data_IF_101587266491
#
_entry.id   IF_101587266491
#
_cell.length_a   1.000
_cell.length_b   1.000
_cell.length_c   1.000
_cell.angle_alpha   90.00
_cell.angle_beta   90.00
_cell.angle_gamma   90.00
#
_symmetry.space_group_name_H-M   'P 1'
#
loop_
_entity.id
_entity.type
_entity.pdbx_description
1 polymer ?
#
# COMPACT_ATOMS: atom_id res chain seq x y z
N UNK A 1 53.11 31.66 21.49
CA UNK A 1 52.18 32.15 21.34
C UNK A 1 51.92 31.39 19.38
N UNK A 2 50.46 31.55 19.09
CA UNK A 2 50.02 30.30 18.39
C UNK A 2 49.82 29.16 18.49
N UNK A 3 48.45 28.88 19.45
CA UNK A 3 47.21 28.37 18.93
C UNK A 3 46.67 28.07 17.54
N UNK A 4 46.96 26.94 16.72
CA UNK A 4 46.16 26.14 15.81
C UNK A 4 45.34 25.31 15.96
N UNK A 5 43.74 24.96 16.59
CA UNK A 5 43.24 24.19 16.18
C UNK A 5 42.51 24.07 14.92
N UNK A 6 42.67 22.76 14.48
CA UNK A 6 42.28 22.35 13.28
C UNK A 6 40.92 21.40 13.43
N UNK A 7 39.78 21.83 14.19
CA UNK A 7 38.76 21.49 12.94
C UNK A 7 38.82 19.60 12.47
N UNK A 8 38.14 18.94 13.92
CA UNK A 8 36.75 18.12 14.04
C UNK A 8 36.33 17.81 12.49
N UNK A 9 37.05 16.51 12.55
CA UNK A 9 36.08 15.83 11.24
C UNK A 9 34.88 14.70 11.48
N UNK A 10 33.81 16.08 11.49
CA UNK A 10 32.53 15.67 11.59
C UNK A 10 32.33 14.76 10.10
N UNK A 11 32.71 13.56 10.46
CA UNK A 11 32.16 12.64 9.16
C UNK A 11 30.80 12.41 9.60
N UNK A 12 29.56 13.18 8.45
CA UNK A 12 28.57 12.79 8.43
C UNK A 12 28.16 11.27 7.67
N UNK A 13 27.55 10.66 8.79
CA UNK A 13 26.67 9.26 8.67
C UNK A 13 25.26 10.00 7.88
N UNK A 14 25.45 9.49 6.98
CA UNK A 14 24.40 9.75 5.78
C UNK A 14 23.74 8.36 5.78
N UNK A 15 22.94 8.52 7.26
CA UNK A 15 21.94 7.37 7.06
C UNK A 15 21.11 7.77 5.72
N UNK A 16 21.37 6.50 4.82
CA UNK A 16 20.16 6.12 4.00
C UNK A 16 19.00 5.76 4.24
N UNK A 17 18.05 6.79 4.95
CA UNK A 17 16.78 6.03 5.39
C UNK A 17 16.27 5.74 4.22
N UNK A 18 16.42 4.57 3.94
CA UNK A 18 15.58 3.80 3.55
C UNK A 18 14.00 4.00 4.02
N UNK A 19 13.61 4.71 2.71
CA UNK A 19 12.13 5.02 2.52
C UNK A 19 11.27 4.21 2.19
N UNK A 20 11.13 2.70 3.02
CA UNK A 20 10.18 1.59 2.96
C UNK A 20 9.56 2.17 3.87
N UNK A 21 7.92 1.99 3.51
CA UNK A 21 6.53 2.69 4.60
C UNK A 21 6.76 1.44 5.61
N UNK A 22 6.50 2.21 6.77
CA UNK A 22 6.39 1.16 7.99
C UNK A 22 4.92 0.37 7.33
N UNK A 23 5.18 -0.99 8.13
CA UNK A 23 4.18 -2.04 7.53
C UNK A 23 2.51 -1.43 8.05
N UNK A 24 2.30 -0.66 8.92
CA UNK A 24 1.02 -0.06 8.89
C UNK A 24 0.79 0.76 7.72
N UNK A 25 1.68 1.49 7.58
CA UNK A 25 1.61 2.64 6.43
C UNK A 25 1.08 1.80 4.78
N UNK A 26 2.04 0.88 4.92
CA UNK A 26 1.64 0.52 3.48
C UNK A 26 0.27 -0.47 3.79
N UNK A 27 0.01 -0.95 4.57
CA UNK A 27 -1.48 -1.77 4.34
C UNK A 27 -2.70 -0.32 4.37
N UNK A 28 -2.42 0.61 5.08
CA UNK A 28 -3.59 1.49 4.71
C UNK A 28 -3.37 2.02 3.09
N UNK A 29 -1.93 2.01 2.71
CA UNK A 29 -2.14 2.45 1.14
C UNK A 29 -2.69 1.78 0.51
N UNK A 30 -2.60 0.41 0.87
CA UNK A 30 -3.12 -0.80 -0.22
C UNK A 30 -4.93 -0.86 0.03
N UNK A 31 -5.00 -0.51 1.25
CA UNK A 31 -6.47 -0.50 1.88
C UNK A 31 -7.57 0.04 0.81
N UNK A 32 -6.28 1.93 1.51
CA UNK A 32 -7.12 3.14 0.74
C UNK A 32 -6.76 2.47 -0.90
N UNK A 33 -5.73 1.97 -1.62
CA UNK A 33 -6.13 1.80 -3.11
C UNK A 33 -7.21 0.89 -3.92
N UNK A 34 -7.51 0.02 -3.13
CA UNK A 34 -8.87 -0.99 -3.06
C UNK A 34 -9.85 -0.21 -2.90
N UNK A 35 -10.17 0.56 -2.32
CA UNK A 35 -11.58 1.38 -2.10
C UNK A 35 -11.42 2.59 -2.87
N UNK A 36 -10.33 3.29 -3.24
CA UNK A 36 -10.44 4.11 -4.72
C UNK A 36 -10.69 3.53 -5.60
N UNK A 37 -10.39 2.38 -6.38
CA UNK A 37 -10.40 1.39 -6.98
C UNK A 37 -11.66 1.56 -7.70
N UNK A 38 -12.29 2.51 -8.93
CA UNK A 38 -13.46 2.50 -9.87
C UNK A 38 -13.70 0.96 -10.17
N UNK A 39 -13.06 -0.26 -10.33
CA UNK A 39 -13.09 -1.83 -10.83
C UNK A 39 -13.93 -2.14 -9.46
N UNK A 40 -13.52 -1.94 -8.48
CA UNK A 40 -13.80 -2.67 -7.33
C UNK A 40 -15.09 -1.76 -6.68
N UNK A 41 -15.52 -0.61 -6.89
CA UNK A 41 -16.76 0.08 -6.74
C UNK A 41 -18.12 -0.41 -7.86
N UNK A 42 -17.71 -0.79 -8.97
CA UNK A 42 -17.96 -0.93 -10.01
C UNK A 42 -18.95 -2.42 -9.65
N UNK A 43 -18.10 -3.32 -9.24
CA UNK A 43 -18.38 -4.86 -8.98
C UNK A 43 -19.10 -5.14 -7.88
N UNK A 44 -18.60 -3.88 -6.72
CA UNK A 44 -19.26 -4.10 -5.67
C UNK A 44 -20.62 -3.29 -5.28
N UNK A 45 -20.63 -1.79 -6.17
CA UNK A 45 -21.57 -0.89 -6.00
C UNK A 45 -23.21 -1.53 -6.44
N UNK A 46 -23.41 -2.35 -6.96
CA UNK A 46 -24.71 -3.18 -7.16
C UNK A 46 -25.21 -4.12 -6.06
N UNK A 47 -24.05 -4.10 -4.58
CA UNK A 47 -24.16 -5.21 -3.57
C UNK A 47 -23.93 -4.30 -2.24
N UNK A 48 -24.72 -4.98 -1.49
CA UNK A 48 -24.85 -4.57 -0.13
C UNK A 48 -23.28 -3.84 0.33
N UNK A 49 -22.99 -2.83 1.71
CA UNK A 49 -22.28 -3.00 2.57
C UNK A 49 -20.89 -3.80 3.02
N UNK A 50 -19.78 -3.83 2.84
CA UNK A 50 -18.62 -4.02 3.17
C UNK A 50 -18.84 -4.79 4.34
N UNK A 51 -18.69 -5.92 5.18
CA UNK A 51 -19.51 -6.20 6.99
C UNK A 51 -17.68 -6.59 6.73
N UNK A 52 -16.73 -7.00 6.12
CA UNK A 52 -15.59 -6.92 6.19
C UNK A 52 -14.22 -7.36 5.34
N UNK A 53 -12.65 -6.83 5.50
CA UNK A 53 -11.85 -6.40 4.44
C UNK A 53 -10.78 -7.44 5.41
N UNK A 54 -10.41 -8.34 4.34
CA UNK A 54 -9.61 -9.72 4.94
C UNK A 54 -7.91 -9.59 4.08
N UNK A 55 -6.52 -9.25 4.42
CA UNK A 55 -5.83 -9.54 3.52
C UNK A 55 -5.23 -10.48 3.42
N UNK A 56 -4.89 -10.96 2.05
CA UNK A 56 -4.79 -12.46 1.38
C UNK A 56 -3.36 -12.23 1.05
N UNK A 57 -2.79 -13.70 0.68
CA UNK A 57 -1.29 -13.14 -0.05
C UNK A 57 -1.73 -12.94 -1.25
N UNK A 58 -2.58 -13.02 -2.23
CA UNK A 58 -2.37 -11.92 -3.33
C UNK A 58 -3.36 -10.47 -3.21
N UNK A 59 -3.69 -10.08 -2.03
CA UNK A 59 -4.59 -8.57 -2.67
C UNK A 59 -5.58 -8.85 -0.93
N UNK A 60 -6.67 -8.57 -1.12
CA UNK A 60 -8.01 -8.78 -0.02
C UNK A 60 -8.98 -9.14 -0.72
N UNK A 61 -9.78 -10.17 0.21
CA UNK A 61 -10.66 -10.43 -0.07
C UNK A 61 -12.00 -9.05 0.98
N UNK A 62 -13.10 -8.94 0.02
CA UNK A 62 -14.00 -7.85 1.04
C UNK A 62 -15.52 -9.27 0.78
N UNK A 63 -15.66 -9.40 1.99
CA UNK A 63 -17.05 -9.79 2.24
C UNK A 63 -17.80 -8.61 2.46
N UNK A 64 -19.41 -9.07 2.29
CA UNK A 64 -20.63 -8.66 2.33
C UNK A 64 -21.25 -9.54 2.92
N UNK A 65 -22.80 -9.24 3.30
CA UNK A 65 -23.81 -10.26 4.06
C UNK A 65 -23.59 -11.55 3.00
N UNK A 66 -24.13 -11.20 1.76
CA UNK A 66 -24.16 -12.47 0.93
C UNK A 66 -22.98 -12.82 -0.37
N UNK A 67 -22.39 -11.62 -0.12
CA UNK A 67 -21.47 -11.30 -1.24
C UNK A 67 -19.92 -11.78 -1.35
N UNK A 68 -18.77 -12.30 -1.89
CA UNK A 68 -17.22 -12.15 -1.74
C UNK A 68 -16.96 -11.48 -3.19
N UNK A 69 -16.15 -10.60 -2.94
CA UNK A 69 -15.05 -10.02 -3.72
C UNK A 69 -13.68 -10.37 -3.68
N UNK A 70 -13.14 -10.77 -4.26
CA UNK A 70 -11.63 -10.92 -4.30
C UNK A 70 -10.79 -10.03 -5.35
N UNK A 71 -10.05 -9.19 -4.48
CA UNK A 71 -9.11 -7.96 -5.08
C UNK A 71 -7.63 -8.27 -5.24
N UNK A 72 -7.36 -8.45 -6.23
CA UNK A 72 -5.63 -8.57 -6.45
C UNK A 72 -5.13 -7.06 -5.93
N UNK A 73 -3.96 -7.07 -5.48
CA UNK A 73 -3.00 -5.99 -5.32
C UNK A 73 -1.70 -5.96 -5.69
N UNK A 74 -1.28 -5.54 -6.89
CA UNK A 74 -0.06 -5.70 -8.03
C UNK A 74 1.29 -4.34 -7.51
N UNK A 75 1.93 -4.43 -7.29
CA UNK A 75 3.21 -3.18 -7.14
C UNK A 75 3.62 -3.08 -8.63
N UNK A 76 3.54 -2.02 -9.26
CA UNK A 76 3.82 -1.72 -10.38
C UNK A 76 5.10 -1.53 -10.59
N UNK A 77 6.55 -1.71 -10.99
CA UNK A 77 7.68 -1.72 -11.43
C UNK A 77 7.73 -0.16 -11.56
N UNK A 78 8.49 0.52 -10.30
CA UNK A 78 8.70 1.92 -10.55
C UNK A 78 10.10 2.54 -10.87
N UNK A 79 10.59 3.20 -11.19
CA UNK A 79 12.00 3.77 -11.51
C UNK A 79 12.74 5.03 -10.42
N UNK A 80 11.58 5.94 -10.13
CA UNK A 80 11.67 6.59 -9.18
C UNK A 80 11.59 6.26 -8.04
N UNK A 81 12.24 6.24 -6.84
CA UNK A 81 12.18 6.72 -5.42
C UNK A 81 11.36 6.75 -4.75
N UNK A 82 10.69 6.36 -3.89
CA UNK A 82 9.53 6.91 -3.96
C UNK A 82 8.02 5.81 -3.28
N UNK A 83 6.35 5.71 -2.99
CA UNK A 83 5.95 4.77 -2.95
C UNK A 83 5.64 4.40 -3.98
N UNK A 84 5.53 2.90 -4.26
CA UNK A 84 4.99 1.90 -5.56
C UNK A 84 3.76 2.66 -5.75
N UNK A 85 3.76 2.61 -7.20
CA UNK A 85 1.88 2.70 -7.43
C UNK A 85 1.55 1.24 -7.57
N UNK A 86 0.34 1.40 -7.12
CA UNK A 86 -0.44 0.31 -7.12
C UNK A 86 -1.72 0.14 -8.34
N UNK A 87 -1.23 -1.02 -8.74
CA UNK A 87 -2.63 -1.67 -9.63
C UNK A 87 -3.28 -2.66 -8.57
N UNK A 88 -4.69 -2.35 -9.34
CA UNK A 88 -6.03 -2.71 -8.26
C UNK A 88 -6.61 -3.69 -9.63
N UNK A 89 -6.72 -5.30 -9.07
CA UNK A 89 -7.36 -5.55 -10.02
C UNK A 89 -8.85 -6.36 -9.66
N UNK A 90 -10.02 -6.27 -9.73
CA UNK A 90 -11.02 -7.14 -8.99
C UNK A 90 -11.51 -7.90 -9.47
N UNK A 91 -11.38 -9.17 -9.23
CA UNK A 91 -11.74 -10.82 -9.37
C UNK A 91 -13.01 -10.48 -9.38
N UNK A 92 -13.57 -11.64 -9.94
CA UNK A 92 -15.22 -12.11 -9.65
C UNK A 92 -15.90 -12.11 -8.59
N UNK A 93 -16.60 -11.54 -8.48
CA UNK A 93 -17.88 -11.34 -7.49
C UNK A 93 -18.90 -13.01 -7.09
N UNK A 94 -18.56 -13.08 -6.09
CA UNK A 94 -19.36 -14.66 -5.38
C UNK A 94 -20.62 -14.12 -4.74
N UNK A 95 -21.49 -14.29 -5.26
CA UNK A 95 -22.96 -14.08 -4.33
C UNK A 95 -23.32 -15.33 -4.01
N UNK A 96 -24.07 -15.66 -2.81
CA UNK A 96 -24.86 -16.95 -2.15
C UNK A 96 -26.20 -16.29 -2.13
#
# INVERSE_FOLDING_TARGET
MKTKYTLLSFFFFSHITIAALPPTAESMHRIKAVMDSKEVYDKLGSVNWITSITETKEGYKLQSEKCTLMVKVERMPQTMPGPSQLSVKAGELHCK
#
